data_IF_040667772589
#
_entry.id   IF_040667772589
#
_cell.length_a   1.000
_cell.length_b   1.000
_cell.length_c   1.000
_cell.angle_alpha   90.00
_cell.angle_beta   90.00
_cell.angle_gamma   90.00
#
_symmetry.space_group_name_H-M   'P 1'
#
loop_
_entity.id
_entity.type
_entity.pdbx_description
1 polymer ?
#
# COMPACT_ATOMS: atom_id res chain seq x y z
N UNK A 1 20.32 -0.17 9.40
CA UNK A 1 19.65 -1.63 8.58
C UNK A 1 17.82 -2.07 8.69
N UNK A 2 17.57 -0.73 8.72
CA UNK A 2 16.02 -0.97 8.75
C UNK A 2 15.05 -0.74 7.69
N UNK A 3 15.60 0.48 6.63
CA UNK A 3 14.84 0.77 5.47
C UNK A 3 14.73 -0.24 4.35
N UNK A 4 16.09 -1.63 4.30
CA UNK A 4 15.44 -2.14 2.75
C UNK A 4 14.61 -3.25 3.69
N UNK A 5 14.55 -3.98 4.90
CA UNK A 5 13.47 -5.10 5.17
C UNK A 5 12.02 -4.33 4.24
N UNK A 6 11.55 -2.91 4.81
CA UNK A 6 10.17 -2.18 3.96
C UNK A 6 10.58 -2.76 2.45
N UNK A 7 11.56 -2.31 2.24
CA UNK A 7 11.64 -2.39 0.65
C UNK A 7 10.93 -4.19 -0.06
N UNK A 8 11.72 -5.10 1.17
CA UNK A 8 11.67 -6.52 0.80
C UNK A 8 10.53 -7.32 0.60
N UNK A 9 9.67 -6.51 2.21
CA UNK A 9 8.44 -7.04 2.15
C UNK A 9 7.49 -6.31 1.28
N UNK A 10 7.51 -5.04 0.68
CA UNK A 10 6.65 -4.31 -0.40
C UNK A 10 7.38 -5.48 -1.69
N UNK A 11 6.76 -6.56 -1.83
CA UNK A 11 6.82 -6.74 -3.32
C UNK A 11 5.54 -5.72 -3.91
N UNK A 12 5.98 -5.12 -4.48
CA UNK A 12 5.49 -4.03 -5.55
C UNK A 12 5.05 -4.95 -6.75
N UNK A 13 4.11 -6.32 -6.78
CA UNK A 13 4.32 -7.00 -8.08
C UNK A 13 5.18 -6.40 -9.05
N UNK A 14 6.45 -7.19 -9.83
CA UNK A 14 6.64 -7.13 -10.58
C UNK A 14 5.74 -7.07 -11.73
N UNK A 15 5.92 -5.50 -12.15
CA UNK A 15 5.24 -4.90 -13.58
C UNK A 15 3.48 -4.56 -13.64
N UNK A 16 2.74 -3.94 -12.12
CA UNK A 16 1.62 -3.54 -12.77
C UNK A 16 1.60 -1.92 -11.95
N UNK A 17 2.73 -1.37 -11.52
CA UNK A 17 1.98 0.79 -11.16
C UNK A 17 0.74 0.63 -9.83
N UNK A 18 0.67 -0.45 -9.41
CA UNK A 18 -0.67 -0.57 -8.46
C UNK A 18 -0.33 -1.31 -7.43
N UNK A 19 -0.83 -0.27 -6.04
CA UNK A 19 -0.75 -0.53 -5.09
C UNK A 19 -2.16 -1.58 -4.19
N UNK A 20 -2.52 -2.43 -3.85
CA UNK A 20 -3.20 -2.98 -2.66
C UNK A 20 -3.17 -2.57 -1.84
N UNK A 21 -4.90 -2.55 -1.09
CA UNK A 21 -5.00 -2.34 0.50
C UNK A 21 -3.95 -2.97 1.48
N UNK A 22 -3.62 -4.16 1.04
CA UNK A 22 -2.72 -5.11 1.82
C UNK A 22 -1.13 -4.57 1.90
N UNK A 23 -1.08 -4.50 0.38
CA UNK A 23 0.47 -3.51 0.23
C UNK A 23 1.09 -2.72 1.02
N UNK A 24 0.12 -1.54 1.01
CA UNK A 24 -0.58 -0.19 1.54
C UNK A 24 -0.31 -0.48 3.45
N UNK A 25 -1.36 -1.53 3.88
CA UNK A 25 -1.03 -1.78 4.97
C UNK A 25 0.23 -2.36 5.49
N UNK A 26 0.93 -2.97 4.53
CA UNK A 26 2.59 -3.71 4.61
C UNK A 26 3.44 -2.27 5.15
N UNK A 27 3.14 -1.73 4.35
CA UNK A 27 4.12 -0.42 4.69
C UNK A 27 3.87 0.58 5.66
N UNK A 28 2.08 0.68 5.91
CA UNK A 28 2.19 1.60 7.42
C UNK A 28 2.77 0.40 8.51
N UNK A 29 2.78 -0.92 8.37
CA UNK A 29 2.74 -1.14 9.47
C UNK A 29 4.74 -1.25 9.80
N UNK A 30 5.41 -1.65 8.64
CA UNK A 30 6.95 -1.43 8.86
C UNK A 30 7.07 0.39 9.13
N UNK A 31 6.48 1.12 8.94
CA UNK A 31 6.89 2.54 9.29
C UNK A 31 5.94 2.77 11.26
N UNK A 32 5.54 1.60 11.53
CA UNK A 32 5.00 1.28 12.89
C UNK A 32 3.97 2.34 13.28
N UNK A 33 2.98 2.69 11.92
CA UNK A 33 1.59 2.81 12.26
C UNK A 33 0.69 0.96 12.61
N UNK A 34 -0.26 1.00 12.83
CA UNK A 34 -1.32 -0.21 12.93
C UNK A 34 -2.74 0.92 12.31
N UNK A 35 -2.88 0.71 10.79
CA UNK A 35 -4.23 1.05 10.53
C UNK A 35 -4.70 -0.02 10.22
N UNK A 36 -6.45 0.04 10.56
CA UNK A 36 -7.14 -0.73 10.33
C UNK A 36 -7.83 -1.12 8.29
N UNK A 37 -8.26 -2.51 8.43
CA UNK A 37 -8.40 -2.24 6.82
C UNK A 37 -9.69 -1.66 6.67
N UNK A 38 -10.42 -0.79 7.48
CA UNK A 38 -11.10 0.44 7.23
C UNK A 38 -10.62 1.58 6.38
N UNK A 39 -9.61 2.02 7.35
CA UNK A 39 -8.82 3.34 7.28
C UNK A 39 -8.24 3.25 5.95
N UNK A 40 -7.43 1.82 5.92
CA UNK A 40 -6.73 1.50 4.66
C UNK A 40 -7.96 1.59 3.46
N UNK A 41 -8.68 0.89 3.28
CA UNK A 41 -9.56 1.47 2.56
C UNK A 41 -10.25 2.54 1.51
N UNK A 42 -10.45 3.30 3.03
CA UNK A 42 -10.76 4.59 3.11
C UNK A 42 -9.50 5.62 2.23
N UNK A 43 -8.30 5.34 2.23
CA UNK A 43 -7.00 5.67 2.29
C UNK A 43 -7.05 5.47 0.52
N UNK A 44 -7.22 3.92 0.10
CA UNK A 44 -7.38 3.85 -1.12
C UNK A 44 -8.31 4.45 -1.90
N UNK A 45 -10.12 4.46 -1.09
CA UNK A 45 -10.31 5.21 -1.95
C UNK A 45 -10.60 6.76 -2.35
N UNK A 46 -9.96 7.59 -1.52
CA UNK A 46 -9.28 9.02 -1.78
C UNK A 46 -8.53 9.10 -3.13
N UNK A 47 -7.59 8.33 -3.08
CA UNK A 47 -6.71 8.40 -4.50
C UNK A 47 -6.78 7.25 -5.81
N UNK A 48 -7.99 6.42 -5.66
CA UNK A 48 -8.40 5.55 -6.25
C UNK A 48 -9.58 6.46 -7.47
N UNK A 49 -9.12 6.80 -7.96
CA UNK A 49 -9.64 7.82 -9.30
C UNK A 49 -10.73 7.32 -10.21
N UNK A 50 -9.99 5.61 -10.76
CA UNK A 50 -10.88 4.72 -11.52
C UNK A 50 -11.57 3.66 -10.50
N UNK A 51 -11.63 3.89 -9.46
CA UNK A 51 -12.55 3.01 -8.67
C UNK A 51 -12.55 1.27 -8.42
N UNK A 52 -10.86 1.21 -9.09
CA UNK A 52 -10.15 -0.02 -9.51
C UNK A 52 -9.87 -0.93 -8.06
N UNK A 53 -10.31 -0.47 -6.64
CA UNK A 53 -9.32 -0.51 -5.71
C UNK A 53 -8.17 -1.09 -5.40
N UNK A 54 -7.13 -0.09 -6.08
CA UNK A 54 -5.85 0.09 -6.33
C UNK A 54 -5.26 1.56 -6.32
N UNK A 55 -4.40 1.61 -5.67
CA UNK A 55 -3.62 2.76 -5.91
C UNK A 55 -2.53 2.95 -7.04
N UNK A 56 -2.58 3.44 -8.38
CA UNK A 56 -2.26 3.89 -9.77
C UNK A 56 -0.88 5.06 -9.79
N UNK A 57 0.54 4.44 -9.71
CA UNK A 57 1.11 4.90 -9.26
C UNK A 57 1.75 5.84 -10.59
N UNK A 58 1.89 7.19 -10.77
CA UNK A 58 2.45 7.49 -12.76
C UNK A 58 4.07 7.60 -12.22
#
# INVERSE_FOLDING_TARGET
MQLRKASDDVRLNDNAGQITTKELGTVMRSLGQNPSESELQDMINEVDADNNGTIDFP
#
